data_IF_409893817080
#
_entry.id   IF_409893817080
#
_cell.length_a   1.000
_cell.length_b   1.000
_cell.length_c   1.000
_cell.angle_alpha   90.00
_cell.angle_beta   90.00
_cell.angle_gamma   90.00
#
_symmetry.space_group_name_H-M   'P 1'
#
loop_
_entity.id
_entity.type
_entity.pdbx_description
1 polymer ?
#
# COMPACT_ATOMS: atom_id res chain seq x y z
N UNK A 1 20.97 40.26 -37.75
CA UNK A 1 20.87 40.38 -36.40
C UNK A 1 19.11 39.74 -36.15
N UNK A 2 18.92 39.11 -35.06
CA UNK A 2 17.48 39.19 -34.81
C UNK A 2 16.73 37.54 -35.04
N UNK A 3 16.94 36.97 -34.49
CA UNK A 3 15.87 35.47 -33.76
C UNK A 3 16.67 35.37 -32.38
N UNK A 4 17.34 35.82 -31.92
CA UNK A 4 17.61 35.09 -30.42
C UNK A 4 17.03 35.60 -29.18
N UNK A 5 16.28 36.80 -29.28
CA UNK A 5 16.26 37.37 -28.42
C UNK A 5 14.44 37.36 -27.70
N UNK A 6 13.40 36.83 -28.80
CA UNK A 6 12.23 36.71 -28.74
C UNK A 6 12.41 35.58 -27.84
N UNK A 7 12.78 34.12 -27.70
CA UNK A 7 12.43 33.01 -27.36
C UNK A 7 13.22 33.00 -25.55
N UNK A 8 14.18 33.60 -25.38
CA UNK A 8 14.72 33.95 -24.11
C UNK A 8 13.30 35.01 -23.44
N UNK A 9 13.00 35.61 -23.77
CA UNK A 9 12.00 36.65 -23.21
C UNK A 9 10.35 35.82 -22.76
N UNK A 10 10.03 34.57 -23.72
CA UNK A 10 8.78 34.26 -23.58
C UNK A 10 9.03 33.26 -22.73
N UNK A 11 10.32 32.39 -22.49
CA UNK A 11 10.55 31.46 -21.33
C UNK A 11 10.38 32.10 -20.55
N UNK A 12 10.91 33.71 -19.94
CA UNK A 12 11.27 34.18 -18.30
C UNK A 12 9.51 34.30 -18.50
N UNK A 13 8.78 34.96 -19.22
CA UNK A 13 7.46 35.46 -19.11
C UNK A 13 6.77 34.09 -18.31
N UNK A 14 7.29 32.49 -18.68
CA UNK A 14 6.65 31.53 -18.38
C UNK A 14 6.83 30.69 -17.30
N UNK A 15 8.02 31.11 -16.37
CA UNK A 15 8.24 30.80 -15.62
C UNK A 15 8.26 31.67 -14.56
N UNK A 16 7.76 33.38 -15.24
CA UNK A 16 7.57 34.21 -13.84
C UNK A 16 5.66 33.84 -13.67
N UNK A 17 5.04 33.37 -14.77
CA UNK A 17 4.19 33.14 -14.65
C UNK A 17 4.02 31.81 -13.61
N UNK A 18 4.60 30.81 -13.67
CA UNK A 18 4.51 29.49 -12.89
C UNK A 18 5.02 29.66 -11.40
N UNK A 19 5.80 30.56 -11.15
CA UNK A 19 6.73 31.04 -9.86
C UNK A 19 4.93 31.70 -9.00
N UNK A 20 4.47 32.79 -10.04
CA UNK A 20 3.04 33.36 -8.87
C UNK A 20 1.94 32.52 -8.98
N UNK A 21 1.81 31.71 -10.03
CA UNK A 21 0.92 30.36 -9.60
C UNK A 21 1.29 29.56 -8.01
N UNK A 22 3.03 28.85 -7.96
CA UNK A 22 3.40 28.19 -6.98
C UNK A 22 3.08 29.14 -5.96
N UNK A 23 3.32 30.37 -6.20
CA UNK A 23 3.28 31.50 -4.65
C UNK A 23 2.04 31.10 -4.00
N UNK A 24 0.59 31.76 -5.07
CA UNK A 24 -0.95 31.36 -4.76
C UNK A 24 -1.10 30.28 -4.11
N UNK A 25 -0.45 28.68 -5.01
CA UNK A 25 -1.13 27.51 -4.32
C UNK A 25 -0.59 27.68 -2.81
N UNK A 26 0.52 27.84 -2.72
CA UNK A 26 1.49 27.88 -1.21
C UNK A 26 0.57 29.20 -0.46
N UNK A 27 0.29 30.23 -1.06
CA UNK A 27 -1.11 30.86 0.00
C UNK A 27 -1.93 30.04 0.32
N UNK A 28 -2.51 29.57 -0.54
CA UNK A 28 -3.96 28.80 -0.31
C UNK A 28 -3.70 27.88 0.79
N UNK A 29 -2.68 26.68 0.43
CA UNK A 29 -2.40 25.63 1.88
C UNK A 29 -2.58 26.39 2.89
N UNK A 30 -1.86 27.60 3.16
CA UNK A 30 -1.20 28.22 4.62
C UNK A 30 -2.23 28.85 5.04
N UNK A 31 -3.26 29.36 4.39
CA UNK A 31 -4.29 30.75 4.40
C UNK A 31 -5.38 29.70 5.10
N UNK A 32 -5.54 28.82 4.27
CA UNK A 32 -7.01 28.40 4.13
C UNK A 32 -6.86 26.94 3.98
N UNK A 33 -6.43 25.78 5.34
CA UNK A 33 -6.46 24.80 5.36
C UNK A 33 -7.69 23.92 5.59
N UNK A 34 -8.79 24.42 5.62
CA UNK A 34 -10.02 23.79 5.93
C UNK A 34 -11.21 24.00 4.26
N UNK A 35 -10.16 24.81 3.68
CA UNK A 35 -11.34 24.99 2.81
C UNK A 35 -9.94 25.19 1.03
N UNK A 36 -8.97 24.41 1.21
CA UNK A 36 -8.01 24.91 0.41
C UNK A 36 -8.15 24.19 -1.22
N UNK A 37 -8.96 23.41 -1.26
CA UNK A 37 -9.92 22.39 -2.31
C UNK A 37 -10.50 23.68 -3.03
N UNK A 38 -11.59 24.01 -2.58
CA UNK A 38 -12.44 25.37 -3.18
C UNK A 38 -11.64 26.48 -3.58
N UNK A 39 -10.38 26.60 -3.05
CA UNK A 39 -9.57 27.86 -3.23
C UNK A 39 -8.82 27.60 -4.27
N UNK A 40 -8.46 26.31 -4.58
CA UNK A 40 -7.54 26.22 -5.62
C UNK A 40 -8.49 25.47 -7.13
N UNK A 41 -9.20 25.13 -7.05
CA UNK A 41 -10.66 25.27 -8.21
C UNK A 41 -11.06 26.79 -8.44
N UNK A 42 -11.01 28.10 -7.62
CA UNK A 42 -11.02 29.30 -7.34
C UNK A 42 -9.97 29.93 -8.46
N UNK A 43 -9.03 28.93 -8.40
CA UNK A 43 -7.39 29.62 -9.40
C UNK A 43 -7.46 29.00 -10.47
N UNK A 44 -8.61 27.54 -10.97
CA UNK A 44 -8.21 27.15 -12.34
C UNK A 44 -7.47 25.43 -11.98
N UNK A 45 -7.40 25.16 -11.07
CA UNK A 45 -7.07 23.88 -10.93
C UNK A 45 -8.26 22.96 -10.30
N UNK A 46 -8.23 21.50 -11.06
CA UNK A 46 -9.18 20.69 -10.78
C UNK A 46 -8.45 19.61 -9.95
N UNK A 47 -9.77 19.63 -8.91
CA UNK A 47 -9.63 18.55 -7.66
C UNK A 47 -9.87 17.54 -8.12
N UNK A 48 -9.33 16.52 -8.33
CA UNK A 48 -9.24 14.94 -8.35
C UNK A 48 -8.98 14.14 -7.04
N UNK A 49 -10.60 13.90 -6.01
CA UNK A 49 -10.10 12.93 -5.22
C UNK A 49 -9.80 11.51 -5.73
N UNK A 50 -8.60 10.90 -5.42
CA UNK A 50 -7.87 9.74 -5.73
C UNK A 50 -9.26 8.82 -5.12
N UNK A 51 -10.68 8.93 -4.70
CA UNK A 51 -11.25 7.57 -4.57
C UNK A 51 -12.10 7.30 -5.79
N UNK A 52 -11.79 6.08 -6.19
CA UNK A 52 -12.88 5.60 -7.05
C UNK A 52 -14.28 5.55 -6.87
N UNK A 53 -15.13 6.19 -7.39
CA UNK A 53 -16.44 6.46 -7.33
C UNK A 53 -17.19 5.11 -7.65
N UNK A 54 -16.92 4.48 -8.86
CA UNK A 54 -17.06 2.92 -9.17
C UNK A 54 -16.90 2.08 -7.56
N UNK A 55 -15.76 2.18 -7.55
CA UNK A 55 -15.80 1.06 -6.50
C UNK A 55 -16.16 1.69 -5.16
N UNK A 56 -16.60 2.87 -4.35
CA UNK A 56 -17.69 2.95 -3.80
C UNK A 56 -18.40 2.29 -3.78
N UNK A 57 -19.01 2.88 -4.90
CA UNK A 57 -20.93 2.32 -5.06
C UNK A 57 -20.99 0.77 -5.50
N UNK A 58 -19.84 0.18 -5.48
CA UNK A 58 -19.63 -1.00 -5.89
C UNK A 58 -20.04 -1.39 -3.95
N UNK A 59 -19.16 -1.34 -3.31
CA UNK A 59 -18.74 -1.58 -1.84
C UNK A 59 -20.48 -0.93 -0.88
N UNK A 60 -20.72 -0.38 -1.47
CA UNK A 60 -21.83 0.61 -0.88
C UNK A 60 -23.51 -0.74 -1.20
N UNK A 61 -23.47 -0.97 -2.82
CA UNK A 61 -24.17 -2.13 -2.98
C UNK A 61 -24.14 -3.94 -2.25
N UNK A 62 -22.83 -3.58 -2.38
CA UNK A 62 -22.34 -5.21 -1.24
C UNK A 62 -23.24 -5.79 -0.63
N UNK A 63 -23.78 -7.01 -0.81
CA UNK A 63 -24.30 -7.53 0.03
C UNK A 63 -24.39 -9.32 -0.15
N UNK A 64 -24.12 -9.89 1.35
CA UNK A 64 -23.81 -11.40 1.37
C UNK A 64 -24.89 -12.29 0.52
N UNK A 65 -24.58 -13.19 -0.66
CA UNK A 65 -25.14 -13.61 -1.37
C UNK A 65 -25.14 -15.47 -1.11
N UNK A 66 -24.54 -15.66 -0.12
CA UNK A 66 -24.15 -17.34 -0.03
C UNK A 66 -24.21 -17.21 1.59
N UNK A 67 -24.29 -18.22 1.78
CA UNK A 67 -24.22 -18.70 3.36
C UNK A 67 -23.05 -18.60 4.06
N UNK A 68 -21.69 -18.69 3.25
CA UNK A 68 -20.20 -18.37 3.88
C UNK A 68 -20.37 -16.63 3.85
N UNK A 69 -20.67 -15.58 2.71
CA UNK A 69 -20.26 -14.37 2.92
C UNK A 69 -21.44 -13.93 4.09
N UNK A 70 -22.47 -14.58 4.74
CA UNK A 70 -23.60 -14.24 5.98
C UNK A 70 -22.40 -14.65 7.06
N UNK A 71 -22.15 -15.44 7.23
CA UNK A 71 -20.99 -15.97 8.33
C UNK A 71 -19.81 -14.88 8.70
N UNK A 72 -19.52 -14.76 7.59
CA UNK A 72 -17.94 -14.18 7.27
C UNK A 72 -18.39 -11.82 7.92
N UNK A 73 -20.10 -11.79 7.13
CA UNK A 73 -20.33 -10.40 7.89
C UNK A 73 -20.72 -10.47 9.19
N UNK A 74 -21.31 -11.88 9.89
CA UNK A 74 -21.73 -11.89 11.13
C UNK A 74 -20.52 -11.99 12.21
N UNK A 75 -19.40 -12.30 11.69
CA UNK A 75 -18.04 -12.44 12.12
C UNK A 75 -17.73 -11.01 12.12
N UNK A 76 -17.81 -10.18 11.39
CA UNK A 76 -16.96 -9.19 11.22
C UNK A 76 -18.09 -8.18 11.84
N UNK A 77 -18.54 -7.95 12.23
CA UNK A 77 -19.80 -7.29 12.85
C UNK A 77 -19.51 -7.47 14.47
N UNK A 78 -19.19 -9.00 15.06
CA UNK A 78 -18.52 -8.88 16.12
C UNK A 78 -19.98 -10.07 16.69
N UNK A 79 -20.10 -10.55 16.04
CA UNK A 79 -21.33 -11.66 16.58
C UNK A 79 -21.43 -12.75 16.28
N UNK A 80 -19.97 -13.37 16.18
CA UNK A 80 -19.79 -14.90 16.01
C UNK A 80 -18.30 -14.62 16.43
N UNK A 81 -17.69 -15.67 17.47
CA UNK A 81 -16.11 -15.76 17.73
C UNK A 81 -14.81 -16.13 16.69
N UNK A 82 -13.92 -16.11 17.13
CA UNK A 82 -12.77 -16.52 15.50
C UNK A 82 -12.78 -17.99 16.19
N UNK A 83 -12.74 -18.75 15.15
CA UNK A 83 -12.68 -20.34 14.65
C UNK A 83 -11.44 -20.65 13.62
N UNK A 84 -11.62 -21.98 13.52
CA UNK A 84 -11.23 -22.27 12.42
C UNK A 84 -12.13 -22.50 11.19
N UNK A 85 -12.89 -22.65 11.65
CA UNK A 85 -14.47 -22.52 10.69
C UNK A 85 -14.64 -21.23 10.11
N UNK A 86 -14.02 -19.84 10.33
CA UNK A 86 -14.38 -19.11 9.89
C UNK A 86 -13.32 -18.79 9.56
N UNK A 87 -12.13 -19.07 9.36
CA UNK A 87 -10.88 -18.77 9.09
C UNK A 87 -11.00 -19.99 7.13
N UNK A 88 -11.04 -21.05 7.75
CA UNK A 88 -11.47 -21.76 6.44
C UNK A 88 -12.99 -21.08 5.30
N UNK A 89 -13.62 -20.63 6.04
CA UNK A 89 -14.71 -19.81 5.28
C UNK A 89 -14.44 -18.59 4.68
N UNK A 90 -13.19 -17.65 4.87
CA UNK A 90 -12.89 -16.86 4.27
C UNK A 90 -11.55 -17.12 3.27
N UNK A 91 -11.07 -17.83 3.67
CA UNK A 91 -10.29 -18.42 2.65
C UNK A 91 -10.97 -18.94 0.95
N UNK A 92 -12.09 -20.00 1.83
CA UNK A 92 -13.08 -20.39 0.79
C UNK A 92 -13.61 -19.46 -0.25
N UNK A 93 -14.08 -18.08 0.17
CA UNK A 93 -14.62 -16.97 -0.39
C UNK A 93 -14.22 -16.20 -1.34
N UNK A 94 -12.68 -16.39 -0.81
CA UNK A 94 -11.75 -15.23 -1.39
C UNK A 94 -10.91 -16.16 -2.54
N UNK A 95 -11.02 -17.25 -2.84
CA UNK A 95 -10.86 -17.94 -3.66
C UNK A 95 -12.01 -19.03 -4.54
N UNK A 96 -13.15 -18.28 -4.52
CA UNK A 96 -14.14 -18.47 -4.83
C UNK A 96 -13.97 -17.99 -7.06
N UNK A 97 -15.04 -19.14 -7.59
CA UNK A 97 -14.84 -19.01 -9.13
C UNK A 97 -15.10 -17.29 -9.12
N UNK A 98 -16.35 -16.57 -8.53
CA UNK A 98 -16.87 -15.18 -8.59
C UNK A 98 -16.92 -14.74 -7.01
N UNK A 99 -15.66 -14.02 -6.14
CA UNK A 99 -15.39 -13.81 -4.93
C UNK A 99 -16.53 -12.47 -5.02
N UNK A 100 -17.12 -12.27 -3.72
CA UNK A 100 -17.66 -10.83 -3.69
C UNK A 100 -16.61 -9.74 -2.77
N UNK A 101 -15.54 -9.69 -3.69
CA UNK A 101 -14.57 -8.61 -3.13
C UNK A 101 -15.08 -7.50 -2.56
N UNK A 102 -16.02 -6.40 -3.04
CA UNK A 102 -16.74 -5.25 -2.60
C UNK A 102 -17.16 -5.66 -1.26
N UNK A 103 -17.48 -6.94 -0.72
CA UNK A 103 -18.20 -7.14 0.70
C UNK A 103 -17.36 -7.32 1.37
N UNK A 104 -16.09 -7.39 0.91
CA UNK A 104 -15.00 -7.93 2.02
C UNK A 104 -13.91 -6.64 2.28
N UNK A 105 -13.91 -5.77 1.32
CA UNK A 105 -12.78 -4.49 0.69
C UNK A 105 -13.78 -3.66 1.67
N UNK A 106 -15.13 -2.87 1.76
CA UNK A 106 -15.43 -1.76 2.73
C UNK A 106 -15.03 -2.38 4.27
N UNK A 107 -14.72 -3.21 4.35
CA UNK A 107 -14.23 -4.10 6.15
C UNK A 107 -12.83 -4.17 6.29
N UNK A 108 -11.78 -3.83 5.15
CA UNK A 108 -10.73 -3.54 5.29
C UNK A 108 -10.43 -1.46 5.49
N UNK A 109 -11.46 -1.28 4.24
CA UNK A 109 -11.55 0.59 4.57
C UNK A 109 -12.10 0.87 5.72
N UNK A 110 -12.51 -0.02 6.47
CA UNK A 110 -12.97 0.20 7.86
C UNK A 110 -12.18 0.19 9.07
N UNK A 111 -11.22 -0.58 8.59
CA UNK A 111 -9.73 -0.75 10.01
C UNK A 111 -10.95 -1.75 11.13
N UNK A 112 -11.00 -2.69 10.35
CA UNK A 112 -12.46 -3.68 10.66
C UNK A 112 -11.27 -4.51 12.05
N UNK A 113 -11.23 -4.47 13.12
CA UNK A 113 -10.69 -5.41 14.11
C UNK A 113 -11.01 -6.60 13.83
N UNK A 114 -12.38 -7.26 13.90
CA UNK A 114 -12.22 -8.71 13.64
C UNK A 114 -11.62 -9.18 12.57
N UNK A 115 -11.65 -9.08 11.63
CA UNK A 115 -10.71 -9.12 9.92
C UNK A 115 -9.26 -8.72 10.42
N UNK A 116 -9.02 -7.86 10.95
CA UNK A 116 -7.57 -8.07 11.13
C UNK A 116 -6.92 -9.53 12.08
N UNK A 117 -7.99 -9.46 13.08
CA UNK A 117 -7.50 -10.82 14.08
C UNK A 117 -7.50 -12.04 12.98
N UNK A 118 -8.63 -12.03 12.15
CA UNK A 118 -8.61 -13.17 11.13
C UNK A 118 -7.29 -13.88 10.34
N UNK A 119 -6.77 -12.23 9.45
CA UNK A 119 -5.75 -12.47 8.95
C UNK A 119 -4.60 -13.18 9.94
N UNK A 120 -4.43 -11.82 11.32
CA UNK A 120 -3.03 -12.63 11.97
C UNK A 120 -3.50 -14.00 12.55
N UNK A 121 -4.44 -14.46 12.88
CA UNK A 121 -4.77 -16.11 13.00
C UNK A 121 -4.47 -16.73 11.87
N UNK A 122 -4.53 -16.95 10.95
CA UNK A 122 -4.22 -17.04 9.86
C UNK A 122 -2.83 -17.60 9.24
N UNK A 123 -2.02 -15.92 9.74
CA UNK A 123 -0.39 -16.09 9.55
C UNK A 123 0.36 -16.78 10.80
N UNK A 124 -0.52 -16.75 11.86
CA UNK A 124 0.06 -17.52 12.85
C UNK A 124 0.23 -19.27 12.98
N UNK A 125 -0.77 -19.58 11.93
CA UNK A 125 -0.75 -21.25 11.34
C UNK A 125 -0.28 -21.23 10.12
N UNK A 126 -0.15 -20.11 9.35
CA UNK A 126 0.27 -20.46 8.24
C UNK A 126 1.44 -19.19 7.99
N UNK A 127 2.68 -19.43 8.47
CA UNK A 127 3.22 -17.28 8.56
C UNK A 127 4.02 -17.38 6.96
N UNK A 128 4.56 -18.13 5.85
CA UNK A 128 4.62 -18.34 4.74
C UNK A 128 3.25 -17.75 3.60
N UNK A 129 1.76 -17.38 4.08
CA UNK A 129 1.27 -17.05 3.31
C UNK A 129 1.06 -15.78 2.65
N UNK A 130 1.52 -15.50 1.75
CA UNK A 130 1.94 -14.57 0.84
C UNK A 130 0.26 -13.75 0.91
N UNK A 131 -0.70 -14.25 0.27
CA UNK A 131 -2.07 -13.76 0.30
C UNK A 131 -2.50 -13.30 1.58
N UNK A 132 -1.73 -13.60 2.67
CA UNK A 132 -2.41 -13.21 3.80
C UNK A 132 -1.82 -12.10 4.10
N UNK A 133 -0.27 -11.85 3.88
CA UNK A 133 0.68 -10.90 4.00
C UNK A 133 0.08 -9.59 3.06
N UNK A 134 -0.20 -9.73 2.27
CA UNK A 134 -0.87 -8.97 1.07
C UNK A 134 -1.93 -8.06 1.48
N UNK A 135 -2.54 -8.99 2.10
CA UNK A 135 -3.84 -8.38 2.47
C UNK A 135 -3.53 -7.63 3.91
N UNK A 136 -2.21 -8.44 4.64
CA UNK A 136 -2.26 -7.43 6.22
C UNK A 136 -1.27 -6.00 5.87
N UNK A 137 -0.62 -5.99 4.70
CA UNK A 137 -0.22 -4.79 3.76
C UNK A 137 -1.37 -3.86 3.67
N UNK A 138 -2.20 -4.60 2.59
CA UNK A 138 -3.64 -3.57 2.17
C UNK A 138 -4.36 -3.02 3.39
N UNK A 139 -4.43 -3.94 4.91
CA UNK A 139 -4.65 -3.32 6.16
C UNK A 139 -3.89 -2.12 6.38
N UNK A 140 -2.99 -2.22 6.30
CA UNK A 140 -2.05 -1.44 6.77
C UNK A 140 -2.04 0.20 5.91
N UNK A 141 -2.75 0.17 4.94
CA UNK A 141 -3.19 1.71 4.12
C UNK A 141 -4.61 1.82 4.93
N UNK A 142 -5.70 1.55 6.02
CA UNK A 142 -6.35 2.10 6.42
C UNK A 142 -6.20 2.33 8.33
N UNK A 143 -4.70 1.21 8.82
CA UNK A 143 -4.75 1.71 9.98
C UNK A 143 -3.18 1.56 10.57
N UNK A 144 -2.47 2.44 10.83
CA UNK A 144 -0.98 1.88 11.08
C UNK A 144 -0.51 1.06 11.62
N UNK A 145 -0.16 -0.34 11.13
CA UNK A 145 0.27 -1.88 11.93
C UNK A 145 1.32 -2.16 11.73
N UNK A 146 2.65 -1.26 11.29
CA UNK A 146 3.81 -1.28 10.55
C UNK A 146 4.52 -2.24 11.82
N UNK A 147 4.08 -1.83 13.51
CA UNK A 147 5.11 -3.30 14.16
C UNK A 147 4.56 -4.35 13.36
N UNK A 148 3.09 -4.69 13.44
CA UNK A 148 2.87 -6.07 13.03
C UNK A 148 3.19 -6.87 11.68
N UNK A 149 3.55 -5.97 11.04
CA UNK A 149 3.51 -6.36 9.55
C UNK A 149 4.96 -6.73 9.13
N UNK A 150 6.21 -5.81 10.05
CA UNK A 150 7.14 -6.17 10.50
C UNK A 150 7.85 -7.67 11.28
N UNK A 151 7.25 -7.73 12.08
CA UNK A 151 6.47 -8.77 12.34
C UNK A 151 6.54 -10.09 11.70
N UNK A 152 4.96 -10.38 10.97
CA UNK A 152 4.68 -11.37 10.29
C UNK A 152 5.61 -11.55 9.08
N UNK A 153 6.14 -10.71 8.16
CA UNK A 153 6.85 -10.58 7.43
C UNK A 153 8.56 -11.29 7.67
N UNK A 154 8.72 -10.63 8.61
CA UNK A 154 9.89 -11.30 9.00
C UNK A 154 10.11 -12.45 9.96
N UNK A 155 8.87 -13.03 10.36
CA UNK A 155 9.08 -14.60 10.36
C UNK A 155 8.56 -15.58 8.83
N UNK A 156 8.22 -14.49 8.00
CA UNK A 156 7.97 -15.49 6.44
C UNK A 156 9.31 -16.06 6.34
N UNK A 157 9.67 -14.48 5.77
CA UNK A 157 11.35 -14.46 5.30
C UNK A 157 12.47 -15.55 5.83
N UNK A 158 12.07 -15.66 7.49
CA UNK A 158 13.38 -16.61 8.25
C UNK A 158 12.77 -18.08 8.43
N UNK A 159 11.07 -17.94 7.60
CA UNK A 159 10.98 -19.75 8.22
C UNK A 159 11.02 -20.20 5.89
N UNK A 160 11.37 -19.15 5.33
CA UNK A 160 10.78 -19.30 3.78
C UNK A 160 12.08 -20.72 3.49
N UNK A 161 11.95 -21.53 3.04
CA UNK A 161 13.15 -22.47 2.50
C UNK A 161 13.33 -22.17 0.85
N UNK A 162 12.36 -22.17 0.76
CA UNK A 162 12.55 -21.52 -1.16
C UNK A 162 12.80 -20.63 -1.37
N UNK A 163 14.26 -20.06 -2.15
CA UNK A 163 14.44 -19.23 -2.27
C UNK A 163 14.01 -18.43 -3.27
N UNK A 164 13.34 -18.77 -4.35
CA UNK A 164 12.39 -18.01 -5.20
C UNK A 164 11.41 -17.11 -4.41
N UNK A 165 10.50 -18.15 -3.68
CA UNK A 165 9.62 -17.60 -3.16
C UNK A 165 10.45 -16.97 -1.48
N UNK A 166 11.38 -17.26 -1.21
CA UNK A 166 11.76 -16.08 -0.22
C UNK A 166 12.24 -14.70 -1.27
N UNK A 167 12.79 -14.93 -2.22
CA UNK A 167 13.08 -13.52 -3.33
C UNK A 167 11.55 -12.49 -2.78
N UNK A 168 10.86 -12.92 -3.39
CA UNK A 168 9.38 -12.57 -3.79
C UNK A 168 8.88 -12.36 -1.89
N UNK A 169 9.30 -12.61 -1.27
CA UNK A 169 8.66 -12.39 0.25
C UNK A 169 9.60 -10.97 0.80
N UNK A 170 11.02 -11.08 0.59
CA UNK A 170 11.54 -9.91 0.78
C UNK A 170 11.51 -8.95 -0.07
N UNK A 171 11.23 -9.05 -1.06
CA UNK A 171 10.64 -7.45 -2.09
C UNK A 171 8.89 -7.26 -1.89
N UNK A 172 8.06 -8.14 -1.75
CA UNK A 172 7.20 -7.49 -0.88
C UNK A 172 7.45 -6.80 0.47
N UNK A 173 7.98 -7.69 1.56
CA UNK A 173 8.60 -6.95 2.77
C UNK A 173 8.60 -5.72 2.32
N UNK A 174 9.81 -5.06 1.80
CA UNK A 174 10.45 -4.25 1.32
C UNK A 174 9.38 -2.85 0.74
N UNK A 175 8.48 -3.30 -0.23
CA UNK A 175 7.46 -2.24 -0.83
C UNK A 175 6.27 -2.38 0.15
N UNK A 176 5.81 -3.06 1.08
CA UNK A 176 5.18 -3.10 2.38
C UNK A 176 5.43 -2.15 3.63
N UNK A 177 6.90 -1.85 3.80
CA UNK A 177 7.43 -0.77 4.57
C UNK A 177 8.04 0.20 4.34
N UNK A 178 8.36 0.27 3.12
CA UNK A 178 9.63 1.55 2.78
C UNK A 178 8.43 2.57 2.46
N UNK A 179 7.38 2.92 2.35
CA UNK A 179 6.55 3.57 2.49
C UNK A 179 6.57 4.89 4.30
N UNK A 180 6.47 3.55 5.31
CA UNK A 180 6.39 4.22 6.47
C UNK A 180 8.31 4.33 6.71
N UNK A 181 9.10 4.33 5.73
CA UNK A 181 10.72 4.57 6.37
C UNK A 181 11.12 3.34 6.85
N UNK A 182 10.97 2.53 6.66
CA UNK A 182 11.26 0.90 7.57
C UNK A 182 12.56 0.31 6.32
N UNK A 183 13.70 0.30 6.70
CA UNK A 183 15.04 -0.51 6.00
C UNK A 183 14.69 -1.93 5.65
N UNK A 184 13.31 -2.61 5.72
CA UNK A 184 13.12 -3.94 5.57
C UNK A 184 14.55 -5.10 5.03
N UNK A 185 14.98 -4.74 4.01
CA UNK A 185 16.12 -6.14 3.19
C UNK A 185 17.22 -5.43 4.20
N UNK A 186 17.55 -4.53 4.66
CA UNK A 186 19.00 -3.84 5.84
C UNK A 186 18.35 -4.65 7.19
N UNK A 187 17.05 -4.74 7.37
CA UNK A 187 16.77 -5.39 8.51
C UNK A 187 17.06 -6.80 8.17
N UNK A 188 16.07 -7.51 7.30
CA UNK A 188 16.65 -8.99 6.95
C UNK A 188 17.67 -9.63 6.64
N UNK A 189 19.27 -8.62 5.96
CA UNK A 189 20.31 -8.52 6.11
C UNK A 189 21.08 -9.05 7.29
N UNK A 190 20.73 -8.47 8.20
CA UNK A 190 21.44 -8.33 9.74
C UNK A 190 21.13 -9.83 10.29
N UNK A 191 19.78 -10.44 9.64
CA UNK A 191 19.42 -11.67 10.23
C UNK A 191 20.00 -12.84 9.63
N UNK A 192 20.79 -12.84 8.46
CA UNK A 192 21.12 -13.78 7.78
C UNK A 192 22.82 -13.69 7.63
N UNK A 193 23.28 -14.71 8.30
CA UNK A 193 25.18 -14.99 7.98
C UNK A 193 25.65 -14.89 6.79
N UNK A 194 26.70 -13.80 6.39
CA UNK A 194 27.29 -13.47 5.09
C UNK A 194 26.99 -14.54 4.36
N UNK A 195 27.75 -15.56 4.18
CA UNK A 195 27.98 -17.22 3.36
C UNK A 195 26.43 -17.83 2.98
N UNK A 196 25.35 -17.23 3.43
CA UNK A 196 23.79 -18.08 3.11
C UNK A 196 23.38 -17.40 2.13
N UNK A 197 22.74 -17.99 1.17
CA UNK A 197 22.13 -18.17 0.00
C UNK A 197 21.23 -17.16 0.22
N UNK A 198 20.03 -17.11 1.41
CA UNK A 198 19.47 -15.74 1.87
C UNK A 198 19.56 -14.46 1.72
N UNK A 199 20.88 -14.10 2.46
CA UNK A 199 21.78 -13.32 2.38
C UNK A 199 22.55 -12.99 0.76
N UNK A 200 22.53 -13.30 0.05
CA UNK A 200 22.98 -12.84 -1.11
C UNK A 200 22.27 -12.71 -1.83
N UNK A 201 20.81 -13.33 -1.97
CA UNK A 201 19.57 -12.63 -2.34
C UNK A 201 19.38 -11.19 -1.84
N UNK A 202 19.88 -10.96 -0.75
CA UNK A 202 19.39 -9.65 -0.10
C UNK A 202 20.16 -8.89 -0.91
N UNK A 203 21.95 -8.98 -0.24
CA UNK A 203 22.58 -8.18 -0.48
C UNK A 203 22.40 -8.20 -2.37
N UNK A 204 22.11 -8.55 -3.31
CA UNK A 204 21.40 -8.47 -4.55
C UNK A 204 20.11 -7.30 -4.71
N UNK A 205 19.09 -7.59 -4.09
CA UNK A 205 18.16 -6.78 -4.09
C UNK A 205 18.32 -5.17 -3.13
N UNK A 206 19.34 -5.10 -2.54
CA UNK A 206 19.39 -3.95 -2.18
C UNK A 206 20.46 -3.30 -2.71
N UNK A 207 21.36 -3.97 -3.45
CA UNK A 207 22.11 -3.32 -5.06
C UNK A 207 20.77 -3.22 -6.40
N UNK A 208 19.82 -3.40 -6.53
CA UNK A 208 18.72 -3.58 -7.27
C UNK A 208 18.13 -2.35 -6.98
N UNK A 209 17.64 -1.81 -6.12
CA UNK A 209 17.44 -0.42 -4.96
C UNK A 209 17.39 0.67 -5.51
N UNK A 210 19.59 0.78 -5.10
CA UNK A 210 20.00 1.41 -5.44
C UNK A 210 20.65 1.73 -6.29
N UNK A 211 20.71 1.17 -7.80
CA UNK A 211 20.50 1.36 -9.26
C UNK A 211 19.17 1.90 -9.95
N UNK A 212 18.41 1.32 -8.90
CA UNK A 212 17.02 2.04 -9.13
C UNK A 212 16.79 3.59 -9.16
N UNK A 213 17.38 3.58 -7.89
CA UNK A 213 17.05 4.96 -7.31
C UNK A 213 18.00 6.23 -8.00
N UNK A 214 19.40 5.70 -8.41
CA UNK A 214 20.74 6.26 -9.24
C UNK A 214 20.06 6.72 -10.55
N UNK A 215 19.30 5.88 -10.79
CA UNK A 215 19.07 5.83 -12.43
C UNK A 215 17.28 7.17 -12.06
N UNK A 216 16.40 7.02 -11.48
CA UNK A 216 15.05 8.11 -11.11
C UNK A 216 15.98 9.65 -11.03
N UNK A 217 17.21 9.70 -9.83
CA UNK A 217 18.07 10.88 -9.52
C UNK A 217 18.27 11.45 -11.08
N UNK A 218 19.33 10.49 -11.57
CA UNK A 218 19.85 10.91 -13.19
C UNK A 218 18.76 11.40 -14.25
N UNK A 219 17.69 10.83 -14.17
CA UNK A 219 16.20 11.15 -14.95
C UNK A 219 15.63 12.50 -14.88
N UNK A 220 15.55 13.10 -13.45
CA UNK A 220 14.98 14.37 -13.18
C UNK A 220 15.99 15.36 -13.13
N UNK A 221 17.15 15.24 -13.56
CA UNK A 221 18.14 16.24 -13.88
C UNK A 221 18.34 16.67 -15.06
#
# INVERSE_FOLDING_TARGET
>A
MCKKDKDDTLNDYKKLKDEIIIDKVNDIFRSRPDNYIAALEEIGFEYHEETDEEEVEEERKAKPKNKNQRKLVTYFEGQEDSSEIIFATFITERYAKRPNLPLIRKYFKKANQKLKALIIYGLDHYPGRIDLLSDLTYFHEFENILTILIYYYTRACVNQDNLEAFTELAQEFYYATNPDGYEALYALRDLFEPHTEKRKIIDFLISEEEETEKSVKQSEC
#
